data_IF_661452844210
#
_entry.id   IF_661452844210
#
_cell.length_a   1.000
_cell.length_b   1.000
_cell.length_c   1.000
_cell.angle_alpha   90.00
_cell.angle_beta   90.00
_cell.angle_gamma   90.00
#
_symmetry.space_group_name_H-M   'P 1'
#
loop_
_entity.id
_entity.type
_entity.pdbx_description
1 polymer ?
#
# COMPACT_ATOMS: atom_id res chain seq x y z
N UNK A 1 -27.56 9.21 -6.71
CA UNK A 1 -26.16 9.51 -6.05
C UNK A 1 -26.06 8.38 -5.01
N UNK A 2 -25.39 7.04 -5.57
CA UNK A 2 -24.74 6.17 -4.54
C UNK A 2 -24.16 7.01 -3.02
N UNK A 3 -24.04 6.46 -1.87
CA UNK A 3 -23.54 7.08 -0.66
C UNK A 3 -22.04 6.91 -1.12
N UNK A 4 -21.62 7.58 -0.72
CA UNK A 4 -19.87 7.80 -0.63
C UNK A 4 -19.05 6.53 0.40
N UNK A 5 -18.14 5.81 0.14
CA UNK A 5 -17.30 5.18 0.81
C UNK A 5 -16.78 5.72 1.68
N UNK A 6 -17.25 6.09 3.11
CA UNK A 6 -16.47 6.50 4.24
C UNK A 6 -15.01 6.26 4.52
N UNK A 7 -14.17 5.39 4.18
CA UNK A 7 -12.98 4.60 4.33
C UNK A 7 -12.36 4.57 2.96
N UNK A 8 -10.99 4.66 3.46
CA UNK A 8 -10.03 4.29 2.59
C UNK A 8 -9.81 3.17 1.62
N UNK A 9 -10.16 3.02 0.70
CA UNK A 9 -10.40 1.73 -0.29
C UNK A 9 -9.26 1.60 -1.41
N UNK A 10 -9.08 0.44 -1.72
CA UNK A 10 -8.02 -0.28 -2.72
C UNK A 10 -8.81 -0.43 -4.26
N UNK A 11 -9.98 -0.79 -4.26
CA UNK A 11 -10.52 -1.25 -5.32
C UNK A 11 -12.05 -0.90 -5.02
N UNK A 12 -12.65 -0.45 -6.17
CA UNK A 12 -14.20 0.13 -5.95
C UNK A 12 -14.69 -0.92 -7.62
N UNK A 13 -15.87 -1.80 -7.17
CA UNK A 13 -16.35 -2.32 -8.28
C UNK A 13 -18.10 -1.39 -8.30
N UNK A 14 -18.76 -1.14 -9.33
CA UNK A 14 -19.94 -0.75 -9.82
C UNK A 14 -20.80 -1.81 -10.17
N UNK A 15 -21.31 -2.91 -9.28
CA UNK A 15 -22.01 -4.27 -10.43
C UNK A 15 -23.20 -3.91 -10.06
N UNK A 16 -24.56 -3.45 -10.99
CA UNK A 16 -25.87 -3.87 -11.06
C UNK A 16 -26.55 -3.51 -9.81
N UNK A 17 -26.27 -1.65 -9.91
CA UNK A 17 -26.98 -1.03 -9.10
C UNK A 17 -26.44 -0.89 -7.86
N UNK A 18 -25.04 -1.69 -7.11
CA UNK A 18 -24.42 -2.01 -5.89
C UNK A 18 -23.29 -1.49 -6.13
N UNK A 19 -22.81 -0.40 -5.47
CA UNK A 19 -21.49 -0.38 -5.25
C UNK A 19 -20.57 -0.96 -4.06
N UNK A 20 -19.86 -1.63 -4.56
CA UNK A 20 -18.51 -2.27 -3.39
C UNK A 20 -17.43 -1.45 -3.51
N UNK A 21 -16.78 -1.81 -2.23
CA UNK A 21 -15.40 -1.38 -2.03
C UNK A 21 -14.64 -2.19 -1.14
N UNK A 22 -13.41 -2.89 -2.03
CA UNK A 22 -12.25 -3.29 -1.10
C UNK A 22 -11.71 -2.45 -0.06
N UNK A 23 -12.06 -2.58 1.42
CA UNK A 23 -11.16 -1.55 2.05
C UNK A 23 -9.78 -1.57 2.20
N UNK A 24 -8.78 -0.56 2.35
CA UNK A 24 -7.52 -0.52 1.91
C UNK A 24 -6.76 -1.16 2.77
N UNK A 25 -6.95 -1.50 3.87
CA UNK A 25 -6.46 -2.70 5.23
C UNK A 25 -6.69 -4.21 4.64
N UNK A 26 -7.77 -4.43 4.16
CA UNK A 26 -7.85 -5.72 3.59
C UNK A 26 -6.88 -6.04 2.25
N UNK A 27 -7.15 -5.64 1.39
CA UNK A 27 -5.85 -5.36 0.57
C UNK A 27 -4.53 -5.28 0.86
N UNK A 28 -4.15 -4.72 2.03
CA UNK A 28 -2.84 -4.62 2.31
C UNK A 28 -2.39 -5.92 2.53
N UNK A 29 -3.88 -6.26 3.84
CA UNK A 29 -3.63 -8.03 4.06
C UNK A 29 -3.66 -9.32 3.14
N UNK A 30 -4.52 -8.97 2.28
CA UNK A 30 -4.27 -9.78 1.28
C UNK A 30 -2.63 -10.10 0.38
N UNK A 31 -2.21 -8.87 -0.26
CA UNK A 31 -1.20 -8.53 -0.29
C UNK A 31 0.20 -9.15 0.52
N UNK A 32 0.20 -8.90 1.39
CA UNK A 32 1.21 -9.71 2.64
C UNK A 32 0.91 -10.95 3.14
N UNK A 33 -0.39 -11.76 2.71
CA UNK A 33 -0.30 -12.90 2.76
C UNK A 33 0.33 -13.47 1.38
N UNK A 34 -0.07 -13.11 0.29
CA UNK A 34 0.07 -14.13 -1.09
C UNK A 34 2.31 -13.71 -0.92
N UNK A 35 2.21 -12.65 -0.58
CA UNK A 35 4.01 -12.27 -0.67
C UNK A 35 4.80 -13.23 0.79
N UNK A 36 4.20 -13.36 1.54
CA UNK A 36 4.82 -14.48 2.75
C UNK A 36 4.86 -15.66 2.43
N UNK A 37 3.41 -16.38 1.25
CA UNK A 37 3.11 -17.62 -0.22
C UNK A 37 4.43 -17.80 -0.67
N UNK A 38 4.76 -16.45 -1.43
CA UNK A 38 5.80 -16.34 -2.36
C UNK A 38 6.74 -16.80 -2.15
N UNK A 39 7.18 -15.89 -0.55
CA UNK A 39 8.65 -16.13 -0.07
C UNK A 39 9.06 -17.03 0.27
N UNK A 40 7.59 -18.29 0.87
CA UNK A 40 8.22 -19.64 1.19
C UNK A 40 8.71 -20.65 0.48
N UNK A 41 8.61 -20.16 -0.91
CA UNK A 41 8.67 -20.79 -2.23
C UNK A 41 10.17 -20.79 -2.11
N UNK A 42 11.17 -21.87 -2.58
CA UNK A 42 12.41 -21.37 -2.42
C UNK A 42 13.70 -20.77 -3.62
N UNK A 43 12.60 -20.65 -4.77
CA UNK A 43 12.45 -20.06 -5.58
C UNK A 43 12.66 -18.68 -5.11
N UNK A 44 11.63 -17.45 -5.06
CA UNK A 44 11.63 -16.56 -4.71
C UNK A 44 12.56 -16.09 -3.03
N UNK A 45 12.80 -17.44 -2.29
CA UNK A 45 13.47 -16.54 -1.05
C UNK A 45 14.77 -16.70 -1.95
N UNK A 46 15.62 -17.56 -2.98
CA UNK A 46 16.82 -17.17 -3.31
C UNK A 46 17.01 -15.84 -3.83
N UNK A 47 15.95 -15.87 -4.20
CA UNK A 47 16.08 -14.14 -4.92
C UNK A 47 16.15 -13.02 -4.12
N UNK A 48 15.44 -13.49 -2.79
CA UNK A 48 15.67 -11.99 -1.67
C UNK A 48 16.90 -12.13 -1.11
N UNK A 49 17.44 -13.42 -1.06
CA UNK A 49 18.59 -13.69 -0.55
C UNK A 49 19.78 -13.02 -1.09
N UNK A 50 19.77 -13.17 -2.38
CA UNK A 50 20.83 -12.31 -3.72
C UNK A 50 20.50 -11.18 -3.27
N UNK A 51 19.71 -10.44 -3.37
CA UNK A 51 19.18 -9.14 -3.41
C UNK A 51 19.69 -8.72 -2.48
N UNK A 52 19.46 -9.14 -0.95
CA UNK A 52 20.00 -8.59 0.20
C UNK A 52 21.27 -9.25 0.57
N UNK A 53 22.31 -9.72 -0.54
CA UNK A 53 23.37 -10.02 -0.17
C UNK A 53 23.64 -10.90 1.11
N UNK A 54 22.71 -11.52 1.90
CA UNK A 54 22.51 -12.41 2.68
C UNK A 54 21.83 -13.57 2.84
N UNK A 55 21.17 -14.34 3.65
CA UNK A 55 20.28 -15.14 4.04
C UNK A 55 19.14 -14.39 4.67
N UNK A 56 17.89 -14.37 4.46
CA UNK A 56 16.53 -13.65 5.32
C UNK A 56 16.23 -14.30 6.28
N UNK A 57 16.24 -14.26 7.36
CA UNK A 57 15.35 -15.14 8.35
C UNK A 57 14.00 -14.69 8.25
N UNK A 58 13.51 -15.38 9.35
CA UNK A 58 11.95 -15.16 9.27
C UNK A 58 11.66 -13.77 9.50
N UNK A 59 12.68 -13.15 10.92
CA UNK A 59 12.03 -11.66 11.12
C UNK A 59 12.50 -10.86 9.83
N UNK A 60 13.13 -10.85 9.25
CA UNK A 60 12.97 -10.48 7.48
C UNK A 60 12.10 -9.86 6.85
N UNK A 61 11.58 -11.39 6.69
CA UNK A 61 10.47 -12.16 5.98
C UNK A 61 8.88 -11.07 6.46
N UNK A 62 9.21 -11.28 8.01
CA UNK A 62 7.66 -10.67 8.50
C UNK A 62 7.52 -9.37 8.22
N UNK A 63 9.06 -8.70 8.40
CA UNK A 63 9.51 -6.95 7.94
C UNK A 63 8.69 -6.87 6.78
N UNK A 64 9.36 -7.17 5.53
CA UNK A 64 9.05 -7.22 4.09
C UNK A 64 7.50 -7.89 3.84
N UNK A 65 6.94 -8.39 4.82
CA UNK A 65 5.47 -8.67 4.45
C UNK A 65 4.53 -7.27 5.01
N UNK A 66 4.99 -6.71 5.79
CA UNK A 66 5.11 -5.06 6.37
C UNK A 66 5.16 -4.14 5.15
N UNK A 67 5.70 -3.85 4.62
CA UNK A 67 6.17 -3.24 3.88
C UNK A 67 5.50 -3.53 2.56
N UNK A 68 4.93 -4.91 2.31
CA UNK A 68 3.95 -5.43 1.15
C UNK A 68 2.62 -5.17 1.39
N UNK A 69 2.64 -4.81 2.88
CA UNK A 69 0.98 -4.88 2.77
C UNK A 69 0.55 -2.84 2.91
N UNK A 70 1.97 -2.20 2.96
CA UNK A 70 1.92 -0.49 3.05
C UNK A 70 2.26 0.01 1.64
N UNK A 71 2.52 -1.17 0.71
CA UNK A 71 2.90 -0.99 -1.22
C UNK A 71 1.98 0.30 -1.38
N UNK A 72 0.50 0.22 -1.10
CA UNK A 72 -0.97 1.23 -1.16
C UNK A 72 -0.86 1.99 -0.35
N UNK A 73 -0.16 2.06 0.81
CA UNK A 73 -0.43 3.03 1.29
C UNK A 73 -1.30 4.32 0.99
N UNK A 74 -0.62 5.13 0.25
CA UNK A 74 -1.04 6.58 -0.69
C UNK A 74 -2.24 6.48 -1.12
N UNK A 75 -3.31 5.63 -1.06
CA UNK A 75 -4.08 5.32 -1.58
C UNK A 75 -4.94 5.72 -0.85
N UNK A 76 -4.80 6.37 1.01
CA UNK A 76 -5.04 7.27 1.92
C UNK A 76 -5.06 8.42 2.13
N UNK A 77 -5.10 9.16 0.74
CA UNK A 77 -4.59 10.50 0.13
C UNK A 77 -6.23 10.90 -0.13
N UNK A 78 -6.21 12.22 0.12
CA UNK A 78 -7.99 12.87 -0.72
C UNK A 78 -8.19 12.73 -2.20
N UNK A 79 -7.14 12.94 -2.68
CA UNK A 79 -7.02 12.53 -4.37
C UNK A 79 -7.41 11.19 -5.04
N UNK A 80 -7.02 10.29 -4.20
CA UNK A 80 -7.21 8.90 -4.68
C UNK A 80 -8.61 8.70 -4.07
N UNK A 81 -9.00 9.31 -2.95
CA UNK A 81 -10.02 8.61 -2.45
C UNK A 81 -11.49 9.45 -3.37
N UNK A 82 -11.22 10.63 -3.93
CA UNK A 82 -12.06 11.35 -4.54
C UNK A 82 -12.08 10.53 -5.93
N UNK A 83 -11.66 9.64 -6.28
CA UNK A 83 -11.59 8.97 -7.49
C UNK A 83 -13.07 8.01 -7.75
N UNK A 84 -13.43 7.69 -6.49
CA UNK A 84 -14.86 7.19 -6.06
C UNK A 84 -16.11 8.37 -7.23
N UNK A 85 -16.06 9.79 -7.34
CA UNK A 85 -17.07 10.01 -7.95
C UNK A 85 -16.80 10.25 -9.36
N UNK A 86 -17.80 10.00 -10.28
CA UNK A 86 -17.94 10.52 -11.57
C UNK A 86 -17.12 11.81 -11.87
N UNK A 87 -15.91 11.91 -13.18
CA UNK A 87 -15.36 13.11 -13.30
C UNK A 87 -13.80 13.52 -12.44
N UNK A 88 -14.10 12.57 -11.52
CA UNK A 88 -12.41 13.03 -10.72
C UNK A 88 -11.48 12.97 -10.82
N UNK A 89 -10.32 13.80 -10.98
CA UNK A 89 -9.00 14.05 -11.43
C UNK A 89 -8.17 12.76 -10.87
N UNK A 90 -7.78 12.08 -11.94
CA UNK A 90 -6.93 10.59 -12.00
C UNK A 90 -5.21 10.88 -11.08
N UNK A 91 -5.46 11.11 -9.80
CA UNK A 91 -4.44 10.85 -8.59
C UNK A 91 -3.74 9.33 -8.76
N UNK A 92 -1.83 9.68 -8.17
CA UNK A 92 -1.90 8.81 -7.94
C UNK A 92 -1.95 8.46 -6.38
N UNK A 93 -0.50 7.15 -6.18
CA UNK A 93 -0.85 6.77 -4.74
C UNK A 93 0.88 6.12 -4.85
N UNK A 94 1.70 6.20 -5.22
CA UNK A 94 3.04 5.19 -5.41
C UNK A 94 4.48 6.50 -4.89
N UNK A 95 3.65 7.92 -5.13
CA UNK A 95 4.56 9.03 -4.71
C UNK A 95 4.63 9.16 -3.02
N UNK A 96 3.20 8.93 -2.86
CA UNK A 96 2.58 9.47 -1.64
C UNK A 96 3.52 8.40 -0.23
N UNK A 97 3.45 7.20 -0.55
CA UNK A 97 4.54 6.33 0.26
C UNK A 97 5.70 6.06 -0.30
N UNK A 98 6.69 6.71 -1.26
CA UNK A 98 8.07 6.80 -1.33
C UNK A 98 8.98 7.01 -0.28
N UNK A 99 8.42 8.45 0.91
CA UNK A 99 9.19 9.00 1.62
C UNK A 99 9.36 8.21 3.13
N UNK A 100 8.63 6.48 2.92
CA UNK A 100 8.95 5.70 4.35
C UNK A 100 10.08 5.22 3.86
N UNK A 101 10.05 4.70 2.24
CA UNK A 101 11.12 4.28 2.22
C UNK A 101 12.45 4.69 2.01
N UNK A 102 12.58 6.04 1.22
CA UNK A 102 13.39 6.84 1.00
C UNK A 102 13.50 8.50 1.68
N UNK A 103 14.63 8.06 2.48
CA UNK A 103 15.37 8.71 3.45
C UNK A 103 15.42 10.52 2.74
N UNK A 104 15.86 10.35 1.56
CA UNK A 104 16.55 11.67 0.82
C UNK A 104 15.22 12.41 0.19
N UNK A 105 13.97 11.76 0.63
CA UNK A 105 12.84 12.41 0.08
C UNK A 105 11.60 12.65 1.19
N UNK A 106 12.59 12.66 2.24
CA UNK A 106 11.62 13.07 3.92
C UNK A 106 11.73 14.20 4.22
N UNK A 107 12.32 14.97 3.66
CA UNK A 107 12.63 16.51 3.27
C UNK A 107 11.75 17.08 2.74
N UNK A 108 10.90 16.82 1.78
CA UNK A 108 9.85 17.25 0.96
C UNK A 108 8.59 17.49 1.53
N UNK A 109 8.55 18.77 1.54
CA UNK A 109 7.50 19.54 2.03
C UNK A 109 6.08 18.95 1.75
N UNK A 110 5.69 17.70 0.97
CA UNK A 110 4.26 16.95 0.43
C UNK A 110 4.35 15.80 1.30
N UNK A 111 5.33 15.33 1.93
CA UNK A 111 5.24 14.28 2.87
C UNK A 111 5.47 14.41 4.26
N UNK A 112 5.52 15.80 4.79
CA UNK A 112 5.30 16.13 6.13
C UNK A 112 4.23 16.06 6.83
N UNK A 113 3.06 15.15 6.51
CA UNK A 113 2.28 14.77 7.32
C UNK A 113 2.34 13.34 7.21
N UNK A 114 2.94 12.41 6.65
CA UNK A 114 3.12 11.57 6.83
C UNK A 114 4.35 11.40 7.16
N UNK A 115 5.53 11.99 7.57
CA UNK A 115 6.49 12.03 8.43
C UNK A 115 6.26 12.40 10.19
N UNK A 116 5.24 13.28 10.41
CA UNK A 116 4.90 13.18 11.45
C UNK A 116 3.89 12.38 12.11
N UNK A 117 3.40 11.59 10.97
CA UNK A 117 2.14 10.32 11.68
C UNK A 117 3.54 9.27 11.92
N UNK A 118 4.49 9.16 11.70
CA UNK A 118 5.40 8.20 12.11
C UNK A 118 6.27 8.48 13.35
N UNK A 119 6.15 9.68 13.98
CA UNK A 119 7.34 9.85 14.69
C UNK A 119 6.45 10.02 16.12
N UNK A 120 5.51 10.20 16.32
CA UNK A 120 4.03 9.25 17.38
C UNK A 120 4.02 7.99 17.70
#
# INVERSE_FOLDING_TARGET
>A
MSSPIPRAWAKLADELAHRSALPLTDHGGDVAAVFAQLVAQGHWQRLLNRAAERELGAHDVARLCVLAYLHDLGKANRGFWLRQFPGARLVGHTRETAPLLRTDLRQRPEVAPLVAMLRD
#
